data_IF_281908510544
#
_entry.id   IF_281908510544
#
_cell.length_a   1.000
_cell.length_b   1.000
_cell.length_c   1.000
_cell.angle_alpha   90.00
_cell.angle_beta   90.00
_cell.angle_gamma   90.00
#
_symmetry.space_group_name_H-M   'P 1'
#
loop_
_entity.id
_entity.type
_entity.pdbx_description
1 polymer ?
#
# COMPACT_ATOMS: atom_id res chain seq x y z
N UNK A 1 4.29 4.38 12.16
CA UNK A 1 3.36 4.29 12.94
C UNK A 1 4.33 4.29 14.29
N UNK A 2 4.30 5.13 15.50
CA UNK A 2 5.35 4.40 16.77
C UNK A 2 4.33 3.76 17.85
N UNK A 3 4.67 2.81 17.77
CA UNK A 3 3.53 1.72 19.19
C UNK A 3 4.04 2.35 20.65
N UNK A 4 2.80 2.47 21.30
CA UNK A 4 2.76 3.17 22.55
C UNK A 4 2.81 2.06 23.72
N UNK A 5 3.31 2.48 24.67
CA UNK A 5 2.98 1.59 26.10
C UNK A 5 1.83 0.49 26.33
N UNK A 6 0.77 1.50 25.44
CA UNK A 6 -0.86 0.36 25.93
C UNK A 6 -0.94 -0.50 24.69
N UNK A 7 -0.30 -0.30 23.89
CA UNK A 7 -0.38 -1.05 22.76
C UNK A 7 -1.05 -0.33 21.45
N UNK A 8 -0.98 0.43 21.93
CA UNK A 8 -1.76 1.36 20.71
C UNK A 8 -1.00 1.79 19.75
N UNK A 9 -0.92 2.44 18.46
CA UNK A 9 -0.29 3.43 17.59
C UNK A 9 -0.72 4.85 17.44
N UNK A 10 0.43 5.79 17.74
CA UNK A 10 0.34 7.07 17.10
C UNK A 10 1.26 7.55 15.82
N UNK A 11 0.28 8.33 14.77
CA UNK A 11 1.59 8.76 13.92
C UNK A 11 1.26 10.40 14.29
N UNK A 12 2.04 10.77 14.36
CA UNK A 12 2.66 12.31 14.30
C UNK A 12 3.36 12.96 13.20
N UNK A 13 2.27 13.80 12.33
CA UNK A 13 2.98 14.27 10.98
C UNK A 13 2.36 15.96 10.59
N UNK A 14 2.93 16.65 9.93
CA UNK A 14 2.25 18.04 9.60
C UNK A 14 1.31 18.46 8.86
N UNK A 15 0.55 16.88 8.25
CA UNK A 15 -0.64 17.16 7.31
C UNK A 15 -1.70 17.32 7.69
N UNK A 16 -2.58 18.21 7.23
CA UNK A 16 -3.52 18.72 7.84
C UNK A 16 -4.31 17.15 7.89
N UNK A 17 -5.30 16.95 9.04
CA UNK A 17 -5.91 15.93 9.06
C UNK A 17 -6.97 15.53 8.52
N UNK A 18 -7.82 16.58 7.80
CA UNK A 18 -8.90 16.36 6.59
C UNK A 18 -8.55 16.70 5.23
N UNK A 19 -6.98 16.87 4.74
CA UNK A 19 -6.74 17.30 3.27
C UNK A 19 -6.28 15.82 2.62
N UNK A 20 -6.57 15.43 1.92
CA UNK A 20 -6.31 13.89 1.66
C UNK A 20 -4.65 13.77 0.62
N UNK A 21 -4.14 12.69 1.17
CA UNK A 21 -2.88 12.41 0.76
C UNK A 21 -2.91 10.99 -0.65
N UNK A 22 -2.36 11.44 -1.24
CA UNK A 22 -1.89 10.02 -2.44
C UNK A 22 -1.40 8.35 -1.90
N UNK A 23 -1.52 7.38 -1.36
CA UNK A 23 -0.97 6.34 -1.41
C UNK A 23 -0.87 5.19 -2.10
N UNK A 24 0.26 4.35 -2.08
CA UNK A 24 0.65 3.45 -3.26
C UNK A 24 1.41 2.25 -2.05
N UNK A 25 1.16 1.08 -2.68
CA UNK A 25 2.18 0.05 -2.26
C UNK A 25 2.82 0.08 -3.16
N UNK A 26 4.22 0.84 -3.07
CA UNK A 26 4.96 0.09 -4.28
C UNK A 26 5.99 -1.10 -4.59
N UNK A 27 5.85 -2.03 -3.77
CA UNK A 27 6.31 -3.27 -4.11
C UNK A 27 5.53 -4.74 -4.67
N UNK A 28 4.32 -3.90 -4.72
CA UNK A 28 2.68 -4.87 -4.99
C UNK A 28 2.68 -4.42 -6.56
N UNK A 29 2.37 -2.55 -6.56
CA UNK A 29 1.52 -2.07 -8.01
C UNK A 29 2.32 -1.38 -8.41
N UNK A 30 3.60 -1.42 -8.66
CA UNK A 30 4.36 -0.07 -9.33
C UNK A 30 4.70 -1.29 -11.04
N UNK A 31 5.20 -2.48 -10.35
CA UNK A 31 5.84 -3.32 -11.37
C UNK A 31 4.57 -3.77 -12.69
N UNK A 32 3.39 -4.17 -11.67
CA UNK A 32 2.57 -4.50 -12.65
C UNK A 32 1.41 -3.02 -13.32
N UNK A 33 1.96 -1.98 -12.91
CA UNK A 33 0.61 -1.02 -13.43
C UNK A 33 1.68 -0.33 -14.74
N UNK A 34 3.52 -0.50 -14.33
CA UNK A 34 4.28 0.07 -15.35
C UNK A 34 4.41 -1.12 -16.71
N UNK A 35 4.11 -2.53 -16.43
CA UNK A 35 4.00 -3.41 -17.38
C UNK A 35 2.61 -2.96 -18.20
N UNK A 36 1.49 -2.44 -17.66
CA UNK A 36 0.29 -2.53 -18.24
C UNK A 36 0.58 -1.32 -19.00
N UNK A 37 1.08 0.05 -18.73
CA UNK A 37 1.36 1.30 -19.74
C UNK A 37 2.37 0.79 -20.68
N UNK A 38 3.69 -0.66 -20.85
CA UNK A 38 4.42 -0.74 -21.55
C UNK A 38 3.45 -1.45 -22.53
N UNK A 39 2.07 -2.54 -22.01
CA UNK A 39 1.55 -3.26 -23.10
C UNK A 39 0.66 -2.34 -24.30
N UNK A 40 0.43 -1.35 -23.29
CA UNK A 40 -0.67 0.03 -24.25
C UNK A 40 0.07 0.80 -24.94
N UNK A 41 1.29 0.56 -25.04
CA UNK A 41 2.73 1.42 -25.57
C UNK A 41 2.51 2.80 -26.07
N UNK A 42 3.55 3.76 -26.94
CA UNK A 42 3.43 4.97 -26.76
C UNK A 42 2.45 6.01 -27.71
N UNK A 43 1.49 4.99 -28.51
CA UNK A 43 0.48 5.75 -28.84
C UNK A 43 -0.73 5.97 -27.95
N UNK A 44 -0.51 5.31 -27.03
CA UNK A 44 -1.20 5.71 -25.13
C UNK A 44 -0.88 6.86 -24.49
N UNK A 45 0.35 6.57 -24.37
CA UNK A 45 1.04 7.23 -22.86
C UNK A 45 2.17 8.61 -23.64
N UNK A 46 2.38 8.70 -24.78
CA UNK A 46 3.48 9.61 -25.21
C UNK A 46 3.15 10.93 -24.73
N UNK A 47 4.54 11.57 -23.89
CA UNK A 47 4.14 12.66 -23.29
C UNK A 47 2.67 13.32 -22.28
N UNK A 48 1.96 11.77 -21.58
CA UNK A 48 1.77 12.14 -20.85
C UNK A 48 2.34 11.89 -19.69
N UNK A 49 1.88 12.53 -18.23
CA UNK A 49 1.76 12.09 -16.83
C UNK A 49 0.73 11.14 -16.23
N UNK A 50 1.25 10.17 -15.35
CA UNK A 50 0.45 9.25 -14.82
C UNK A 50 0.56 9.12 -13.42
N UNK A 51 -0.52 9.37 -12.82
CA UNK A 51 -0.44 9.12 -10.88
C UNK A 51 -0.52 8.26 -10.66
N UNK A 52 0.67 7.46 -10.24
CA UNK A 52 0.59 6.48 -9.44
C UNK A 52 0.48 6.30 -7.65
N UNK A 53 -0.97 6.56 -8.05
CA UNK A 53 -1.65 6.70 -6.54
C UNK A 53 -2.94 5.51 -6.46
N UNK A 54 -2.97 4.94 -5.46
CA UNK A 54 -4.13 3.92 -5.58
C UNK A 54 -5.48 4.47 -5.11
N UNK A 55 -4.85 5.02 -3.31
CA UNK A 55 -5.42 5.42 -2.47
C UNK A 55 -5.80 7.01 -2.49
N UNK A 56 -6.76 7.68 -1.85
CA UNK A 56 -6.93 8.95 -1.64
C UNK A 56 -7.44 8.85 -0.37
N UNK A 57 -6.69 9.52 1.09
CA UNK A 57 -7.35 9.21 2.46
C UNK A 57 -6.38 9.96 2.79
N UNK A 58 -7.14 11.16 4.00
CA UNK A 58 -7.01 12.12 4.52
C UNK A 58 -5.87 11.42 5.86
N UNK A 59 -5.20 11.48 7.18
CA UNK A 59 -4.53 11.17 7.52
C UNK A 59 -5.41 10.29 8.74
N UNK A 60 -6.54 11.22 8.97
CA UNK A 60 -7.58 9.97 9.81
C UNK A 60 -8.29 8.71 9.21
N UNK A 61 -8.50 8.88 7.82
CA UNK A 61 -8.56 7.43 7.11
C UNK A 61 -7.69 6.62 6.89
N UNK A 62 -6.08 7.23 6.85
CA UNK A 62 -5.32 6.09 6.97
C UNK A 62 -5.14 5.57 8.71
N UNK A 63 -5.29 6.40 9.46
CA UNK A 63 -5.35 5.90 10.54
C UNK A 63 -6.35 4.56 10.80
N UNK A 64 -7.51 4.87 10.50
CA UNK A 64 -8.50 4.19 10.57
C UNK A 64 -8.58 2.97 10.41
N UNK A 65 -8.33 2.80 8.61
CA UNK A 65 -8.39 1.72 8.35
C UNK A 65 -6.64 0.63 8.72
N UNK A 66 -5.29 1.74 8.82
CA UNK A 66 -4.48 0.92 9.36
C UNK A 66 -4.58 0.26 11.01
N UNK A 67 -5.98 0.88 11.77
CA UNK A 67 -6.59 0.26 12.94
C UNK A 67 -6.98 -0.92 12.63
N UNK A 68 -7.80 -1.03 11.46
CA UNK A 68 -8.44 -2.29 11.35
C UNK A 68 -7.88 -3.46 10.66
N UNK A 69 -6.13 -3.34 10.19
CA UNK A 69 -5.26 -4.04 9.46
C UNK A 69 -4.87 -4.65 10.86
N UNK A 70 -3.97 -4.22 11.68
CA UNK A 70 -3.28 -4.34 13.13
C UNK A 70 -4.39 -4.61 14.08
N UNK A 71 -6.19 -4.29 13.90
CA UNK A 71 -6.54 -5.15 15.05
C UNK A 71 -6.58 -3.93 16.48
N UNK A 72 -5.61 -3.06 16.44
CA UNK A 72 -5.22 -2.28 17.64
C UNK A 72 -5.65 -0.57 17.58
N UNK A 73 -5.84 -0.11 18.37
CA UNK A 73 -6.21 2.10 18.27
C UNK A 73 -5.22 2.62 17.73
N UNK A 74 -5.62 3.11 16.35
CA UNK A 74 -4.11 4.19 15.95
C UNK A 74 -4.94 5.62 15.65
N UNK A 75 -3.75 6.59 16.34
CA UNK A 75 -4.12 7.69 16.23
C UNK A 75 -3.18 8.62 15.32
N UNK A 76 -3.84 9.68 14.69
CA UNK A 76 -3.55 10.77 13.87
C UNK A 76 -2.96 11.85 15.29
N UNK A 77 -1.99 12.58 14.77
CA UNK A 77 -1.58 13.64 15.73
C UNK A 77 -1.12 14.79 14.96
N UNK A 78 -1.65 15.26 14.44
CA UNK A 78 -1.16 16.97 13.92
C UNK A 78 -0.40 17.69 14.88
N UNK A 79 1.11 17.50 14.16
CA UNK A 79 2.17 18.19 14.72
C UNK A 79 2.99 18.37 13.77
N UNK A 80 4.38 19.03 14.37
CA UNK A 80 5.92 18.99 13.49
C UNK A 80 6.28 17.69 13.30
N UNK A 81 7.37 17.73 12.28
CA UNK A 81 8.14 16.39 12.27
C UNK A 81 8.92 16.39 13.32
N UNK A 82 8.95 15.18 14.12
CA UNK A 82 9.74 14.81 15.36
C UNK A 82 11.00 13.76 14.22
N UNK A 83 12.52 14.52 14.52
CA UNK A 83 13.25 13.54 14.57
C UNK A 83 14.11 13.08 15.59
N UNK A 84 13.82 11.95 15.14
CA UNK A 84 14.16 11.21 16.49
C UNK A 84 15.67 10.54 15.96
N UNK A 85 16.15 10.61 15.05
CA UNK A 85 17.43 9.82 14.81
C UNK A 85 18.17 10.42 13.62
N UNK A 86 19.29 10.42 13.86
CA UNK A 86 20.87 11.27 12.26
C UNK A 86 19.78 10.88 11.15
N UNK A 87 19.96 12.23 10.16
CA UNK A 87 19.67 12.10 8.96
C UNK A 87 20.38 12.61 8.10
N UNK A 88 21.01 12.58 6.80
CA UNK A 88 21.61 13.03 6.19
C UNK A 88 20.95 14.55 5.82
N UNK A 89 21.89 15.76 5.60
CA UNK A 89 21.09 16.81 5.28
C UNK A 89 20.33 17.26 4.54
N UNK A 90 20.06 16.61 3.05
CA UNK A 90 19.06 16.77 1.56
C UNK A 90 17.69 16.03 2.56
N UNK A 91 17.64 15.14 3.02
CA UNK A 91 16.66 14.64 4.00
C UNK A 91 15.97 15.64 4.80
N UNK A 92 16.68 16.42 5.38
CA UNK A 92 16.50 17.12 6.45
C UNK A 92 16.03 18.33 5.96
N UNK A 93 16.82 19.10 4.63
CA UNK A 93 15.72 20.25 4.04
C UNK A 93 14.53 19.63 3.37
N UNK A 94 14.69 18.25 2.56
CA UNK A 94 13.23 17.84 2.16
C UNK A 94 12.51 18.15 3.14
N UNK A 95 12.54 17.53 4.60
CA UNK A 95 11.40 17.21 5.54
C UNK A 95 11.07 19.01 5.99
N UNK A 96 12.01 19.83 6.34
CA UNK A 96 11.47 21.09 6.19
C UNK A 96 10.56 21.69 5.44
N UNK A 97 10.86 21.75 3.67
CA UNK A 97 10.29 21.75 2.91
C UNK A 97 8.90 20.90 2.64
N UNK A 98 8.67 19.63 3.06
CA UNK A 98 7.64 19.07 2.68
C UNK A 98 6.60 19.76 3.81
N UNK A 99 6.92 20.50 5.38
CA UNK A 99 6.46 20.50 6.59
C UNK A 99 6.02 22.20 6.10
N UNK A 100 6.58 22.77 5.36
CA UNK A 100 6.01 24.24 4.80
C UNK A 100 5.19 24.21 3.51
N UNK A 101 4.97 22.97 3.09
CA UNK A 101 4.54 22.93 1.81
C UNK A 101 3.25 22.41 2.18
N UNK A 102 3.32 21.34 2.41
CA UNK A 102 2.23 19.79 3.21
C UNK A 102 1.35 20.54 3.92
N UNK A 103 2.10 20.68 5.04
CA UNK A 103 1.64 21.36 6.32
C UNK A 103 0.96 22.91 6.26
N UNK A 104 2.43 23.50 6.11
CA UNK A 104 1.64 25.27 6.38
C UNK A 104 0.79 25.62 5.17
N UNK A 105 1.67 25.52 4.27
CA UNK A 105 1.08 26.17 2.83
C UNK A 105 -0.27 25.08 2.44
N UNK A 106 -0.44 24.18 2.89
CA UNK A 106 -1.76 22.94 2.82
C UNK A 106 -1.81 22.68 1.27
N UNK A 107 -0.54 22.71 0.62
CA UNK A 107 -0.53 22.18 -1.03
C UNK A 107 -1.21 21.04 -1.01
N UNK A 108 -1.75 20.59 -2.22
CA UNK A 108 -1.97 19.42 -2.62
C UNK A 108 -0.64 18.70 -3.31
N UNK A 109 -0.03 17.60 -3.03
CA UNK A 109 0.59 16.58 -3.31
C UNK A 109 0.92 16.52 -4.52
N UNK A 110 0.10 16.25 -5.41
CA UNK A 110 0.25 16.40 -6.38
C UNK A 110 0.02 17.78 -6.96
N UNK A 111 0.05 18.36 -8.36
CA UNK A 111 -0.19 19.62 -8.53
C UNK A 111 -1.82 19.57 -9.18
N UNK A 112 -2.74 20.64 -8.98
CA UNK A 112 -3.74 20.64 -8.74
C UNK A 112 -4.54 20.29 -9.96
N UNK A 113 -4.20 20.31 -11.41
CA UNK A 113 -4.99 19.35 -12.62
C UNK A 113 -4.48 17.88 -12.68
N UNK A 114 -3.86 17.30 -11.65
CA UNK A 114 -3.68 15.74 -11.42
C UNK A 114 -4.52 15.47 -11.09
N UNK A 115 -4.91 14.40 -11.65
CA UNK A 115 -6.37 13.30 -11.01
C UNK A 115 -5.48 12.25 -10.43
N UNK A 116 -6.10 11.84 -8.85
CA UNK A 116 -6.19 10.30 -8.22
C UNK A 116 -7.06 10.15 -7.45
N UNK A 117 -6.94 9.12 -7.08
CA UNK A 117 -7.04 7.51 -7.49
C UNK A 117 -7.62 7.26 -9.23
N UNK A 118 -8.18 7.81 -9.77
CA UNK A 118 -8.82 6.83 -10.55
C UNK A 118 -7.96 6.74 -11.46
N UNK A 119 -7.12 7.14 -12.11
CA UNK A 119 -6.02 7.23 -13.32
C UNK A 119 -5.46 6.19 -12.83
N UNK A 120 -4.48 5.59 -11.56
CA UNK A 120 -4.09 4.65 -11.11
C UNK A 120 -4.76 3.25 -11.46
N UNK A 121 -5.87 3.15 -10.48
CA UNK A 121 -6.66 2.34 -10.89
C UNK A 121 -7.25 1.67 -12.06
N UNK A 122 -7.61 2.65 -13.25
CA UNK A 122 -7.98 2.26 -14.10
C UNK A 122 -6.60 1.69 -14.95
N UNK A 123 -5.49 1.75 -14.95
CA UNK A 123 -4.36 0.82 -15.13
C UNK A 123 -4.25 -0.27 -14.37
N UNK A 124 -4.81 -0.77 -12.89
CA UNK A 124 -4.12 -1.44 -12.29
C UNK A 124 -5.06 -1.59 -10.80
N UNK A 125 -6.66 -2.82 -11.50
CA UNK A 125 -7.17 -2.27 -10.74
C UNK A 125 -7.11 -3.53 -9.63
N UNK A 126 -5.92 -4.52 -9.78
CA UNK A 126 -5.87 -5.32 -8.68
C UNK A 126 -4.92 -4.65 -7.32
N UNK A 127 -5.16 -3.35 -7.34
CA UNK A 127 -4.16 -2.67 -6.14
C UNK A 127 -3.77 -2.91 -4.79
N UNK A 128 -3.15 -2.45 -4.11
CA UNK A 128 -2.96 -2.91 -2.09
C UNK A 128 -3.88 -1.76 -1.64
N UNK A 129 -4.74 -1.97 -0.82
CA UNK A 129 -4.98 -0.60 0.14
C UNK A 129 -3.91 -0.60 1.36
N UNK A 130 -4.40 0.42 2.38
CA UNK A 130 -3.69 0.81 3.02
C UNK A 130 -3.87 0.06 4.26
N UNK A 131 -5.31 -0.77 4.54
CA UNK A 131 -6.15 -1.71 5.13
C UNK A 131 -5.03 -3.03 5.67
N UNK A 132 -4.81 -3.75 3.84
CA UNK A 132 -4.48 -4.85 3.45
C UNK A 132 -2.62 -4.82 3.90
N UNK A 133 -2.25 -3.79 3.67
CA UNK A 133 -1.02 -3.58 3.77
C UNK A 133 -0.97 -3.97 5.75
N UNK A 134 -1.50 -3.06 6.11
CA UNK A 134 -1.86 -2.93 7.36
C UNK A 134 -1.65 -4.47 8.23
N UNK A 135 -2.27 -5.37 7.68
CA UNK A 135 -3.06 -6.10 8.14
C UNK A 135 -2.01 -7.59 7.72
N UNK A 136 -0.90 -7.42 6.39
CA UNK A 136 -1.17 -8.66 6.00
C UNK A 136 0.77 -8.28 5.73
N UNK A 137 1.26 -7.23 5.79
CA UNK A 137 2.26 -6.89 5.54
C UNK A 137 3.63 -5.88 6.19
N UNK A 138 2.52 -5.06 6.82
CA UNK A 138 3.20 -4.29 8.21
C UNK A 138 3.72 -4.97 9.57
N UNK A 139 2.90 -5.98 9.87
CA UNK A 139 3.19 -7.06 10.70
C UNK A 139 4.58 -7.76 10.15
N UNK A 140 4.98 -7.94 9.29
CA UNK A 140 6.24 -9.29 8.47
C UNK A 140 7.33 -8.17 8.91
N UNK A 141 7.19 -6.82 8.49
CA UNK A 141 8.03 -5.69 8.15
C UNK A 141 8.90 -5.57 9.29
N UNK A 142 7.91 -5.00 10.25
CA UNK A 142 7.87 -5.00 11.83
C UNK A 142 8.90 -6.39 12.33
N UNK A 143 8.17 -7.16 12.14
CA UNK A 143 8.95 -7.91 12.79
C UNK A 143 10.56 -8.84 12.27
N UNK A 144 10.56 -8.38 10.88
CA UNK A 144 11.80 -8.29 10.48
C UNK A 144 12.82 -7.13 11.11
N UNK A 145 12.29 -6.11 11.30
CA UNK A 145 12.98 -4.89 11.97
C UNK A 145 12.82 -5.28 13.35
N UNK A 146 12.59 -6.54 13.88
CA UNK A 146 13.30 -6.96 15.53
C UNK A 146 11.80 -6.22 16.71
N UNK A 147 10.81 -5.76 15.89
CA UNK A 147 9.53 -5.44 16.94
C UNK A 147 8.76 -7.29 17.11
N UNK A 148 8.34 -7.12 17.79
CA UNK A 148 7.83 -8.55 18.35
C UNK A 148 5.71 -8.03 18.97
N UNK A 149 5.51 -7.40 18.89
CA UNK A 149 4.03 -6.44 19.24
C UNK A 149 2.81 -7.29 18.92
N UNK A 150 3.20 -8.47 17.55
CA UNK A 150 2.53 -9.15 16.57
C UNK A 150 2.33 -10.06 17.30
N UNK A 151 3.36 -10.75 18.46
CA UNK A 151 3.47 -11.80 19.14
C UNK A 151 2.35 -12.03 19.89
N UNK A 152 1.19 -13.20 20.01
CA UNK A 152 0.10 -13.09 21.18
C UNK A 152 1.06 -13.70 22.38
N UNK A 153 0.82 -12.65 23.21
CA UNK A 153 0.80 -12.96 24.76
C UNK A 153 -0.09 -14.19 25.09
N UNK A 154 0.53 -15.24 25.09
CA UNK A 154 -0.26 -16.73 25.58
C UNK A 154 -0.05 -17.20 26.55
N UNK A 155 -0.54 -15.78 27.50
CA UNK A 155 -0.58 -16.04 28.92
C UNK A 155 -1.82 -16.69 29.29
N UNK A 156 -2.13 -18.09 28.48
CA UNK A 156 -3.52 -18.86 29.05
C UNK A 156 -2.35 -19.70 30.08
N UNK A 157 -2.74 -19.80 31.31
CA UNK A 157 -2.14 -20.56 32.34
C UNK A 157 -2.43 -22.01 31.85
N UNK A 158 -1.18 -23.35 31.00
CA UNK A 158 -1.31 -24.24 30.89
C UNK A 158 -1.33 -25.45 31.69
N UNK A 159 -2.21 -25.17 33.03
CA UNK A 159 -2.23 -26.53 33.66
C UNK A 159 -3.20 -27.50 32.98
N UNK A 160 -2.17 -27.81 32.07
CA UNK A 160 -2.31 -29.54 31.96
C UNK A 160 -1.34 -30.73 32.30
N UNK A 161 -1.38 -31.56 33.16
CA UNK A 161 -0.47 -32.85 33.63
C UNK A 161 0.03 -33.38 32.12
N UNK A 162 1.62 -33.23 32.70
CA UNK A 162 2.08 -34.49 31.47
C UNK A 162 1.66 -35.84 32.00
N UNK A 163 1.56 -36.13 30.93
CA UNK A 163 1.32 -38.08 30.62
C UNK A 163 2.45 -38.20 29.40
N UNK A 164 3.13 -39.32 30.26
CA UNK A 164 4.55 -39.39 29.22
C UNK A 164 3.95 -40.69 28.31
N UNK A 165 4.81 -41.61 27.84
CA UNK A 165 4.38 -42.82 26.96
C UNK A 165 4.12 -42.80 25.77
N UNK A 166 4.06 -43.43 24.27
CA UNK A 166 5.23 -44.30 23.96
C UNK A 166 5.47 -44.61 22.56
N UNK A 167 6.86 -45.32 21.87
CA UNK A 167 7.47 -45.22 20.88
C UNK A 167 6.69 -46.21 19.63
N UNK A 168 6.99 -45.53 18.62
CA UNK A 168 6.58 -46.55 17.64
C UNK A 168 7.09 -45.94 16.32
N UNK A 169 8.43 -46.31 15.87
CA UNK A 169 9.08 -46.11 14.60
C UNK A 169 8.02 -46.90 13.54
N UNK A 170 8.05 -45.80 12.03
CA UNK A 170 7.93 -46.46 10.73
C UNK A 170 8.50 -45.67 10.14
N UNK A 171 9.14 -46.30 8.62
CA UNK A 171 10.20 -46.11 7.74
C UNK A 171 9.66 -44.62 7.28
N UNK A 172 10.58 -44.05 6.06
CA UNK A 172 10.72 -43.11 5.67
C UNK A 172 10.13 -42.76 4.12
N UNK A 173 9.16 -41.80 3.61
CA UNK A 173 8.42 -41.64 2.72
C UNK A 173 8.86 -40.01 1.84
N UNK A 174 9.72 -40.01 1.05
CA UNK A 174 10.07 -38.52 0.16
C UNK A 174 9.14 -38.07 -0.18
N UNK A 175 9.25 -36.52 -0.18
CA UNK A 175 8.16 -35.66 -0.66
C UNK A 175 8.21 -35.92 -1.89
N UNK A 176 7.09 -36.54 -2.79
CA UNK A 176 7.07 -35.96 -4.14
C UNK A 176 6.69 -34.46 -4.25
N UNK A 177 7.94 -33.67 -5.24
CA UNK A 177 7.06 -32.19 -5.38
C UNK A 177 6.26 -32.29 -6.12
N UNK A 178 5.26 -31.55 -5.83
CA UNK A 178 4.15 -31.12 -6.89
C UNK A 178 4.63 -29.51 -7.19
N UNK A 179 5.21 -29.58 -8.55
CA UNK A 179 5.25 -28.11 -9.42
C UNK A 179 3.53 -27.76 -9.84
N UNK A 180 3.11 -26.83 -9.15
CA UNK A 180 1.92 -25.93 -9.96
C UNK A 180 2.10 -25.97 -11.70
N UNK A 181 1.58 -27.13 -12.46
CA UNK A 181 1.05 -26.79 -13.79
C UNK A 181 -0.24 -26.11 -14.12
N UNK A 182 0.67 -24.93 -15.29
CA UNK A 182 -0.32 -24.13 -15.74
C UNK A 182 -1.03 -24.62 -16.46
N UNK A 183 -2.11 -24.73 -16.73
CA UNK A 183 -3.33 -24.97 -17.86
C UNK A 183 -2.86 -24.23 -19.03
N UNK A 184 -2.17 -24.47 -19.93
CA UNK A 184 -2.40 -24.43 -21.67
C UNK A 184 -3.72 -24.59 -21.57
N UNK A 185 -4.73 -23.34 -22.19
CA UNK A 185 -5.65 -23.08 -23.03
C UNK A 185 -6.48 -22.74 -22.56
N UNK A 186 -6.84 -21.48 -22.88
CA UNK A 186 -8.32 -21.09 -23.60
C UNK A 186 -7.29 -19.23 -23.45
N UNK A 187 -7.16 -18.48 -24.83
CA UNK A 187 -7.23 -17.16 -25.06
C UNK A 187 -8.56 -16.55 -24.32
N UNK A 188 -9.29 -16.30 -23.64
CA UNK A 188 -9.90 -15.55 -23.37
C UNK A 188 -9.40 -13.91 -23.80
N UNK A 189 -10.38 -13.45 -24.17
CA UNK A 189 -10.07 -11.81 -24.77
C UNK A 189 -10.11 -11.37 -23.84
N UNK A 190 -8.77 -10.42 -22.80
CA UNK A 190 -8.49 -9.53 -21.90
C UNK A 190 -9.20 -8.51 -22.44
N UNK A 191 -10.86 -8.46 -21.43
CA UNK A 191 -11.57 -7.43 -21.56
C UNK A 191 -10.69 -6.37 -20.54
N UNK A 192 -9.41 -5.55 -21.37
CA UNK A 192 -9.38 -4.34 -21.10
C UNK A 192 -10.18 -3.28 -20.74
N UNK A 193 -10.56 -3.10 -19.61
CA UNK A 193 -11.72 -2.10 -18.62
C UNK A 193 -10.98 -0.83 -19.31
N UNK A 194 -11.15 -0.14 -20.49
CA UNK A 194 -10.63 0.88 -21.04
C UNK A 194 -9.56 2.21 -19.93
N UNK A 195 -8.69 2.19 -19.97
CA UNK A 195 -7.66 3.07 -19.19
C UNK A 195 -8.39 4.37 -19.18
N UNK A 196 -8.86 5.09 -17.70
CA UNK A 196 -8.95 5.92 -18.21
C UNK A 196 -8.60 7.19 -18.75
N UNK A 197 -9.11 7.92 -19.38
CA UNK A 197 -8.06 9.30 -19.92
C UNK A 197 -8.21 10.23 -18.99
N UNK A 198 -7.04 10.84 -18.56
CA UNK A 198 -7.32 11.64 -18.06
C UNK A 198 -7.51 13.15 -18.53
N UNK A 199 -8.37 14.48 -18.07
CA UNK A 199 -8.75 15.83 -18.56
C UNK A 199 -7.79 16.88 -18.59
N UNK A 200 -6.28 15.80 -18.46
CA UNK A 200 -5.26 16.71 -18.98
C UNK A 200 -4.53 16.45 -20.49
N UNK A 201 -5.33 15.17 -20.70
CA UNK A 201 -5.14 14.61 -22.05
C UNK A 201 -5.29 15.74 -23.19
N UNK A 202 -5.08 15.67 -24.54
CA UNK A 202 -5.51 16.60 -25.37
C UNK A 202 -6.60 16.15 -25.87
N UNK A 203 -7.14 14.74 -26.20
CA UNK A 203 -8.18 14.32 -26.39
C UNK A 203 -9.24 14.09 -25.04
N UNK A 204 -9.00 14.40 -24.09
CA UNK A 204 -9.75 14.44 -22.50
C UNK A 204 -10.90 15.36 -22.79
N UNK A 205 -11.13 16.30 -24.15
CA UNK A 205 -12.09 17.18 -23.84
C UNK A 205 -13.46 17.16 -24.24
N UNK A 206 -13.51 15.38 -25.32
CA UNK A 206 -13.95 14.53 -26.17
C UNK A 206 -14.93 13.49 -24.95
N UNK A 207 -15.67 13.68 -23.78
CA UNK A 207 -16.68 13.08 -23.40
C UNK A 207 -16.58 11.61 -23.83
N UNK A 208 -16.86 10.98 -24.87
CA UNK A 208 -17.11 9.54 -25.53
C UNK A 208 -16.03 9.08 -26.21
N UNK A 209 -14.80 9.31 -25.75
CA UNK A 209 -13.82 8.50 -26.21
C UNK A 209 -13.39 7.64 -25.50
N UNK A 210 -13.33 5.91 -26.14
CA UNK A 210 -13.60 5.20 -25.75
C UNK A 210 -12.21 4.15 -26.57
N UNK A 211 -11.01 4.19 -25.47
CA UNK A 211 -10.15 3.43 -25.48
C UNK A 211 -9.93 1.93 -25.81
N UNK A 212 -10.19 1.34 -26.76
CA UNK A 212 -10.26 0.20 -27.11
C UNK A 212 -11.05 -1.07 -28.15
N UNK A 213 -11.88 0.12 -29.00
CA UNK A 213 -12.51 0.03 -30.27
C UNK A 213 -11.76 0.02 -31.79
N UNK A 214 -11.04 -1.04 -32.31
CA UNK A 214 -10.73 -1.62 -33.10
C UNK A 214 -10.75 -3.06 -32.98
#
# INVERSE_FOLDING_TARGET
MELQDDGSFVWQAPFHPDDPLPWLDAEHDVGPTLLQIFKMGPNHWKGQRVTLAFEKLTPLQCCARFARGVGRPVRYVHGPIDIKVQIPSGYREQLDILQETLGVKRAPYFGPELEYPREGRSIWEGYRGIEEYAREVFPIEEYANGLRWMEEESTAPSSVAASEVDDGELEPAEPRGSRPMTPAGRSLPLHVTGAYTPKSHPEGLDAEFFVGSM
#
